data_IF_065999653870
#
_entry.id   IF_065999653870
#
_cell.length_a   1.000
_cell.length_b   1.000
_cell.length_c   1.000
_cell.angle_alpha   90.00
_cell.angle_beta   90.00
_cell.angle_gamma   90.00
#
_symmetry.space_group_name_H-M   'P 1'
#
loop_
_entity.id
_entity.type
_entity.pdbx_description
1 polymer ?
#
# COMPACT_ATOMS: atom_id res chain seq x y z
N UNK A 1 21.87 0.43 46.95
CA UNK A 1 21.91 1.72 47.23
C UNK A 1 22.28 2.42 46.09
N UNK A 2 21.52 2.57 44.95
CA UNK A 2 22.28 3.57 43.96
C UNK A 2 21.23 4.38 43.50
N UNK A 3 21.48 5.63 43.76
CA UNK A 3 20.51 7.06 43.83
C UNK A 3 20.53 7.36 42.02
N UNK A 4 19.42 7.04 41.50
CA UNK A 4 19.16 7.72 40.09
C UNK A 4 18.64 9.24 40.00
N UNK A 5 19.54 9.61 39.49
CA UNK A 5 19.76 11.60 39.73
C UNK A 5 17.93 11.55 38.85
N UNK A 6 17.21 12.07 38.94
CA UNK A 6 16.01 13.34 37.88
C UNK A 6 16.77 14.39 37.30
N UNK A 7 17.09 14.46 35.99
CA UNK A 7 17.44 15.87 35.22
C UNK A 7 16.33 16.51 35.29
N UNK A 8 15.73 17.41 35.12
CA UNK A 8 14.77 17.91 34.75
C UNK A 8 15.24 18.81 33.83
N UNK A 9 14.61 18.07 32.56
CA UNK A 9 15.20 19.49 31.55
C UNK A 9 14.19 20.44 31.20
N UNK A 10 13.78 21.32 31.14
CA UNK A 10 12.58 22.47 30.66
C UNK A 10 12.91 22.69 29.63
N UNK A 11 11.69 21.89 28.72
CA UNK A 11 11.38 22.29 27.41
C UNK A 11 11.19 23.68 27.26
N UNK A 12 11.07 24.33 26.24
CA UNK A 12 10.64 25.36 25.97
C UNK A 12 10.00 25.36 24.68
N UNK A 13 8.52 26.09 25.00
CA UNK A 13 7.37 26.12 24.05
C UNK A 13 7.45 26.86 22.74
N UNK A 14 7.14 26.20 21.62
CA UNK A 14 7.44 26.65 20.34
C UNK A 14 6.27 27.93 20.05
N UNK A 15 7.08 29.14 19.57
CA UNK A 15 6.39 29.95 19.01
C UNK A 15 4.90 29.83 18.13
N UNK A 16 3.91 30.57 18.08
CA UNK A 16 2.88 30.89 17.30
C UNK A 16 3.02 31.25 15.96
N UNK A 17 3.05 30.31 14.93
CA UNK A 17 3.21 31.26 13.64
C UNK A 17 1.31 32.03 13.40
N UNK A 18 1.62 33.14 13.03
CA UNK A 18 -0.01 33.96 12.36
C UNK A 18 0.36 34.05 11.12
N UNK A 19 0.10 33.00 10.16
CA UNK A 19 0.06 32.86 8.62
C UNK A 19 -1.25 33.96 8.60
N UNK A 20 0.32 35.03 7.76
CA UNK A 20 -1.08 35.83 6.46
C UNK A 20 -1.16 35.44 5.37
N UNK A 21 -2.15 35.34 5.63
CA UNK A 21 -3.23 34.53 4.05
C UNK A 21 -3.10 35.90 3.55
N UNK A 22 -2.58 35.84 1.85
CA UNK A 22 -2.90 36.93 1.56
C UNK A 22 -3.68 36.01 0.27
N UNK A 23 -5.39 37.13 0.20
CA UNK A 23 -6.15 36.80 -0.75
C UNK A 23 -5.66 37.14 -2.11
N UNK A 24 -4.95 36.75 -3.30
CA UNK A 24 -5.37 36.70 -4.26
C UNK A 24 -6.66 36.17 -4.85
N UNK A 25 -7.43 37.38 -5.50
CA UNK A 25 -8.77 36.72 -6.05
C UNK A 25 -7.84 36.04 -7.22
N UNK A 26 -8.41 34.54 -7.45
CA UNK A 26 -8.29 33.50 -8.80
C UNK A 26 -9.70 33.68 -9.55
N UNK A 27 -9.19 34.34 -10.34
CA UNK A 27 -10.28 35.13 -11.40
C UNK A 27 -10.76 33.58 -12.22
N UNK A 28 -11.58 32.79 -11.73
CA UNK A 28 -12.55 31.44 -13.32
C UNK A 28 -11.96 30.18 -12.93
N UNK A 29 -12.46 29.65 -12.20
CA UNK A 29 -12.63 28.15 -12.03
C UNK A 29 -12.04 27.43 -13.22
N UNK A 30 -12.73 27.69 -14.37
CA UNK A 30 -12.98 27.25 -15.81
C UNK A 30 -11.35 27.55 -16.49
N UNK A 31 -10.25 27.83 -15.88
CA UNK A 31 -8.95 28.33 -16.25
C UNK A 31 -8.19 26.80 -16.15
N UNK A 32 -8.69 26.48 -14.26
CA UNK A 32 -8.24 24.92 -13.77
C UNK A 32 -8.42 23.57 -14.59
N UNK A 33 -9.55 23.64 -15.57
CA UNK A 33 -10.31 22.49 -16.08
C UNK A 33 -9.38 22.16 -16.95
N UNK A 34 -8.82 22.72 -18.27
CA UNK A 34 -8.54 22.69 -18.92
C UNK A 34 -6.89 21.89 -19.55
N UNK A 35 -6.37 22.00 -18.25
CA UNK A 35 -4.92 21.88 -18.43
C UNK A 35 -4.71 20.31 -17.47
N UNK A 36 -5.76 19.80 -16.77
CA UNK A 36 -5.76 18.44 -16.07
C UNK A 36 -6.04 17.32 -16.59
N UNK A 37 -6.50 17.45 -17.88
CA UNK A 37 -6.96 16.35 -18.91
C UNK A 37 -5.51 15.28 -19.18
N UNK A 38 -4.28 15.30 -18.57
CA UNK A 38 -3.36 14.64 -18.99
C UNK A 38 -3.28 13.64 -18.19
N UNK A 39 -3.88 12.82 -17.72
CA UNK A 39 -3.53 11.52 -17.41
C UNK A 39 -3.46 10.40 -18.07
N UNK A 40 -2.01 10.47 -18.50
CA UNK A 40 -1.85 9.35 -19.62
C UNK A 40 -1.50 8.28 -19.11
N UNK A 41 -2.72 7.37 -18.87
CA UNK A 41 -3.09 6.56 -18.59
C UNK A 41 -1.35 5.59 -19.32
N UNK A 42 -0.68 5.06 -18.00
CA UNK A 42 0.31 4.25 -18.15
C UNK A 42 -0.30 3.24 -19.16
N UNK A 43 0.23 3.39 -20.47
CA UNK A 43 0.39 1.72 -21.37
C UNK A 43 1.47 0.90 -20.73
N UNK A 44 0.88 0.27 -19.23
CA UNK A 44 1.17 -1.16 -19.07
C UNK A 44 1.41 -2.19 -20.24
N UNK A 45 2.06 -1.97 -21.28
CA UNK A 45 2.64 -3.15 -21.94
C UNK A 45 3.25 -4.15 -21.94
N UNK A 46 2.47 -4.82 -20.82
CA UNK A 46 3.30 -6.32 -20.09
C UNK A 46 3.56 -6.67 -21.68
N UNK A 47 4.57 -7.06 -22.27
CA UNK A 47 4.72 -7.65 -23.26
C UNK A 47 4.51 -9.20 -22.87
N UNK A 48 3.25 -9.51 -23.51
CA UNK A 48 3.08 -11.07 -23.00
C UNK A 48 4.43 -11.52 -23.15
N UNK A 49 4.79 -12.74 -22.21
CA UNK A 49 6.23 -13.14 -22.92
C UNK A 49 5.18 -14.63 -23.65
N UNK A 50 5.43 -14.99 -24.82
CA UNK A 50 5.21 -15.92 -25.30
C UNK A 50 4.81 -17.78 -24.44
N UNK A 51 3.81 -18.56 -24.33
CA UNK A 51 3.55 -19.16 -23.80
C UNK A 51 4.82 -20.24 -22.98
N UNK A 52 5.36 -20.06 -22.34
CA UNK A 52 6.75 -21.14 -21.94
C UNK A 52 5.38 -21.96 -20.93
N UNK A 53 5.93 -22.85 -20.86
CA UNK A 53 5.24 -24.03 -19.63
C UNK A 53 5.64 -23.07 -18.44
N UNK A 54 4.64 -22.66 -17.86
CA UNK A 54 4.66 -22.61 -16.48
C UNK A 54 5.08 -23.16 -15.14
N UNK A 55 6.69 -23.26 -15.04
CA UNK A 55 7.25 -23.87 -14.03
C UNK A 55 6.40 -23.81 -12.65
N UNK A 56 6.38 -25.05 -12.38
CA UNK A 56 5.16 -25.57 -10.93
C UNK A 56 6.27 -24.35 -9.93
N UNK A 57 5.27 -23.61 -9.34
CA UNK A 57 5.29 -22.01 -8.58
C UNK A 57 6.28 -22.93 -7.07
N UNK A 58 7.39 -22.79 -6.73
CA UNK A 58 7.92 -23.12 -5.20
C UNK A 58 7.25 -22.50 -4.55
N UNK A 59 6.32 -23.12 -3.25
CA UNK A 59 5.59 -23.15 -2.83
C UNK A 59 6.72 -22.27 -1.54
N UNK A 60 7.85 -22.28 -0.98
CA UNK A 60 8.54 -21.94 -0.18
C UNK A 60 8.68 -20.24 -0.84
N UNK A 61 9.32 -20.06 -1.42
CA UNK A 61 9.45 -19.05 -1.90
C UNK A 61 7.88 -17.84 -1.86
N UNK A 62 6.78 -18.52 -2.70
CA UNK A 62 5.32 -17.69 -2.55
C UNK A 62 5.13 -17.44 -1.48
N UNK A 63 5.51 -18.18 0.39
CA UNK A 63 5.37 -18.51 1.59
C UNK A 63 6.32 -16.89 1.86
N UNK A 64 7.13 -17.07 1.55
CA UNK A 64 8.64 -15.91 1.80
C UNK A 64 7.78 -14.43 1.22
N UNK A 65 7.53 -14.65 0.14
CA UNK A 65 6.95 -13.44 -0.29
C UNK A 65 5.38 -12.68 0.18
N UNK A 66 4.72 -14.04 0.36
CA UNK A 66 3.28 -13.52 1.26
C UNK A 66 3.71 -12.96 2.88
N UNK A 67 5.19 -13.56 3.49
CA UNK A 67 5.43 -13.02 4.79
C UNK A 67 4.45 -14.60 5.29
N UNK A 68 4.26 -15.34 5.12
CA UNK A 68 3.74 -16.57 6.03
C UNK A 68 4.84 -18.01 5.99
N UNK A 69 4.77 -17.88 7.40
CA UNK A 69 5.56 -18.69 7.60
C UNK A 69 4.95 -20.23 7.91
N UNK A 70 5.56 -21.41 6.95
CA UNK A 70 5.08 -22.51 6.57
C UNK A 70 6.20 -23.44 7.31
N UNK A 71 5.41 -24.87 7.33
CA UNK A 71 6.57 -25.91 7.42
C UNK A 71 6.74 -26.97 6.84
N UNK A 72 8.23 -27.71 6.29
CA UNK A 72 7.88 -28.81 5.36
C UNK A 72 6.78 -29.28 4.64
N UNK A 73 6.05 -29.79 5.82
CA UNK A 73 4.97 -31.16 5.81
C UNK A 73 4.15 -30.85 5.18
N UNK A 74 3.87 -28.59 5.13
CA UNK A 74 2.57 -28.12 4.86
C UNK A 74 3.01 -27.40 3.89
N UNK A 75 4.06 -27.67 3.22
CA UNK A 75 4.63 -27.13 1.70
C UNK A 75 3.95 -28.74 1.07
N UNK A 76 4.50 -29.70 1.16
CA UNK A 76 3.85 -30.93 0.73
C UNK A 76 3.07 -31.03 0.45
N UNK A 77 2.10 -30.93 1.70
CA UNK A 77 0.67 -30.58 1.20
C UNK A 77 -0.16 -29.79 0.43
N UNK A 78 0.42 -28.56 0.23
CA UNK A 78 0.05 -27.81 -0.10
C UNK A 78 0.45 -27.64 -1.71
N UNK A 79 1.27 -27.86 -1.95
CA UNK A 79 1.82 -27.96 -3.15
C UNK A 79 0.89 -28.35 -4.25
N UNK A 80 0.53 -29.62 -4.23
CA UNK A 80 -0.38 -30.23 -5.29
C UNK A 80 -2.18 -29.57 -5.10
N UNK A 81 -2.28 -29.02 -4.34
CA UNK A 81 -3.85 -27.68 -4.24
C UNK A 81 -3.01 -26.80 -4.65
N UNK A 82 -2.20 -26.15 -4.62
CA UNK A 82 -1.82 -24.94 -5.55
C UNK A 82 -1.70 -25.23 -7.32
N UNK A 83 -0.96 -26.60 -7.32
CA UNK A 83 -0.70 -26.82 -8.75
C UNK A 83 -2.47 -27.01 -9.29
N UNK A 84 -2.97 -27.65 -8.77
CA UNK A 84 -4.21 -27.92 -9.31
C UNK A 84 -5.19 -26.42 -9.33
N UNK A 85 -5.07 -25.98 -8.52
CA UNK A 85 -5.94 -24.09 -8.90
C UNK A 85 -5.06 -23.34 -10.11
N UNK A 86 -3.75 -23.79 -10.51
CA UNK A 86 -3.09 -22.94 -11.69
C UNK A 86 -3.39 -24.25 -12.64
N UNK A 87 -3.50 -25.21 -12.74
CA UNK A 87 -3.90 -25.88 -13.54
C UNK A 87 -5.14 -25.58 -14.51
N UNK A 88 -6.02 -25.33 -13.41
CA UNK A 88 -7.23 -24.89 -13.56
C UNK A 88 -7.56 -23.14 -14.00
N UNK A 89 -6.59 -22.25 -13.47
CA UNK A 89 -6.81 -21.49 -14.29
C UNK A 89 -5.86 -21.28 -15.52
N UNK A 90 -5.33 -22.30 -16.04
CA UNK A 90 -4.25 -22.64 -17.37
C UNK A 90 -5.33 -22.74 -18.57
N UNK A 91 -6.55 -22.93 -18.17
CA UNK A 91 -7.59 -23.06 -19.07
C UNK A 91 -8.25 -21.68 -19.83
N UNK A 92 -7.62 -20.38 -19.10
CA UNK A 92 -8.17 -19.43 -19.60
C UNK A 92 -7.03 -18.64 -20.76
N UNK A 93 -5.62 -19.60 -20.90
CA UNK A 93 -5.10 -19.68 -21.81
C UNK A 93 -5.52 -19.66 -23.38
N UNK A 94 -6.55 -20.49 -23.69
CA UNK A 94 -6.57 -20.74 -24.59
C UNK A 94 -7.82 -19.62 -25.49
N UNK A 95 -7.80 -19.14 -24.26
CA UNK A 95 -9.19 -17.78 -25.07
C UNK A 95 -8.07 -16.54 -25.68
N UNK A 96 -8.83 -16.50 -26.77
CA UNK A 96 -7.98 -15.22 -27.72
C UNK A 96 -8.79 -13.59 -26.97
N UNK A 97 -7.32 -13.30 -26.63
CA UNK A 97 -7.90 -11.64 -25.82
C UNK A 97 -7.29 -10.74 -26.87
N UNK A 98 -6.70 -11.00 -27.86
CA UNK A 98 -6.01 -9.77 -28.46
C UNK A 98 -6.45 -8.41 -29.16
N UNK A 99 -7.40 -8.52 -28.57
CA UNK A 99 -8.46 -7.21 -28.93
C UNK A 99 -9.51 -6.56 -28.34
N UNK A 100 -9.32 -7.37 -26.96
CA UNK A 100 -10.25 -7.03 -25.61
C UNK A 100 -9.26 -6.56 -24.90
N UNK A 101 -9.99 -5.51 -24.24
CA UNK A 101 -9.12 -4.14 -23.21
C UNK A 101 -9.35 -4.35 -22.10
N UNK A 102 -8.54 -4.91 -21.32
CA UNK A 102 -8.68 -5.26 -19.43
C UNK A 102 -9.64 -4.47 -19.21
N UNK A 103 -10.07 -5.20 -18.78
CA UNK A 103 -11.26 -5.10 -17.52
C UNK A 103 -10.97 -4.27 -15.74
N UNK A 104 -10.44 -3.20 -15.32
CA UNK A 104 -9.79 -2.61 -14.31
C UNK A 104 -11.10 -2.16 -13.15
N UNK A 105 -12.26 -2.01 -13.57
CA UNK A 105 -12.99 -1.96 -12.82
C UNK A 105 -14.97 -2.04 -13.47
N UNK A 106 -15.52 -2.31 -12.86
CA UNK A 106 -16.86 -3.17 -13.18
C UNK A 106 -17.44 -1.48 -13.63
N UNK A 107 -17.38 -0.77 -12.66
CA UNK A 107 -18.37 0.47 -12.67
C UNK A 107 -17.60 1.48 -13.07
N UNK A 108 -16.66 1.94 -14.49
CA UNK A 108 -16.13 2.87 -14.77
C UNK A 108 -17.08 4.60 -14.77
N UNK A 109 -17.49 5.38 -13.93
CA UNK A 109 -17.69 6.57 -13.62
C UNK A 109 -17.34 6.96 -12.82
N UNK A 110 -16.87 8.20 -12.83
CA UNK A 110 -16.29 9.32 -12.33
C UNK A 110 -14.68 9.40 -11.70
N UNK A 111 -14.12 11.11 -11.96
CA UNK A 111 -13.07 11.42 -11.01
C UNK A 111 -13.62 11.13 -10.16
N UNK A 112 -13.29 10.40 -9.18
CA UNK A 112 -13.42 10.23 -7.32
C UNK A 112 -12.14 10.87 -6.65
N UNK A 113 -12.27 12.42 -7.30
CA UNK A 113 -11.21 13.03 -6.39
C UNK A 113 -11.63 13.78 -4.76
N UNK A 114 -10.88 13.24 -3.74
CA UNK A 114 -11.34 14.01 -2.43
C UNK A 114 -10.75 15.79 -2.39
N UNK A 115 -11.26 16.57 -2.06
CA UNK A 115 -11.05 17.92 -1.71
C UNK A 115 -9.99 18.02 -0.58
N UNK A 116 -9.21 18.65 -1.41
CA UNK A 116 -7.89 19.36 0.21
C UNK A 116 -8.07 19.94 0.89
N UNK A 117 -9.10 19.40 1.78
CA UNK A 117 -9.47 20.31 2.84
C UNK A 117 -8.60 19.65 3.80
N UNK A 118 -8.12 19.94 5.18
CA UNK A 118 -7.40 19.36 6.36
C UNK A 118 -8.75 18.78 7.23
N UNK A 119 -8.65 17.53 7.30
CA UNK A 119 -9.50 17.11 8.69
C UNK A 119 -8.57 16.32 9.68
N UNK A 120 -8.93 16.96 10.86
CA UNK A 120 -8.52 16.42 12.17
C UNK A 120 -8.86 15.44 12.53
N UNK A 121 -7.87 14.19 12.69
CA UNK A 121 -8.84 12.72 13.09
C UNK A 121 -8.57 12.68 14.91
N UNK A 122 -9.88 12.60 15.24
CA UNK A 122 -10.78 13.13 16.27
C UNK A 122 -10.02 11.97 17.46
N UNK A 123 -9.84 10.72 16.99
CA UNK A 123 -10.12 9.94 17.78
C UNK A 123 -8.71 8.79 18.11
N UNK A 124 -7.80 9.41 18.39
CA UNK A 124 -6.08 8.67 18.15
C UNK A 124 -6.29 8.42 19.47
N UNK A 125 -6.80 7.95 20.61
CA UNK A 125 -7.11 7.17 21.46
C UNK A 125 -7.27 5.75 21.01
N UNK A 126 -8.22 5.74 20.28
CA UNK A 126 -9.03 3.97 19.73
C UNK A 126 -7.64 3.62 19.03
N UNK A 127 -6.87 4.42 18.11
CA UNK A 127 -6.10 4.13 17.40
C UNK A 127 -4.31 3.57 17.64
N UNK A 128 -4.33 3.67 18.95
CA UNK A 128 -3.15 4.26 19.92
C UNK A 128 -3.62 2.58 20.75
N UNK A 129 -5.23 2.44 21.24
CA UNK A 129 -5.62 1.54 22.10
C UNK A 129 -5.56 -0.17 21.28
N UNK A 130 -6.21 -0.11 19.80
CA UNK A 130 -5.40 -1.32 19.43
C UNK A 130 -3.96 -1.27 18.72
N UNK A 131 -2.88 -1.13 19.34
CA UNK A 131 -1.37 -0.66 18.77
C UNK A 131 -1.20 -2.21 20.12
N UNK A 132 -0.53 -3.52 19.70
CA UNK A 132 -0.19 -4.62 20.74
C UNK A 132 0.82 -3.93 21.74
N UNK A 133 1.67 -3.16 20.84
CA UNK A 133 3.05 -2.68 21.67
C UNK A 133 3.22 -1.13 21.02
N UNK A 134 3.07 -0.18 22.28
CA UNK A 134 3.15 1.61 22.42
C UNK A 134 4.20 1.56 23.38
N UNK A 135 4.76 2.75 22.99
CA UNK A 135 5.91 3.30 24.01
C UNK A 135 5.80 5.06 23.43
N UNK A 136 5.03 5.94 24.41
CA UNK A 136 4.49 6.97 23.66
C UNK A 136 5.83 7.89 23.18
N UNK A 137 6.25 8.73 22.20
CA UNK A 137 5.11 8.45 20.97
C UNK A 137 5.48 7.59 20.04
N UNK A 138 5.68 6.44 19.81
CA UNK A 138 6.18 5.56 18.90
C UNK A 138 5.56 4.59 19.24
N UNK A 139 5.57 3.32 17.84
CA UNK A 139 4.98 1.93 17.82
C UNK A 139 6.00 1.06 18.15
N UNK A 140 6.18 -0.09 18.88
CA UNK A 140 6.91 -0.57 19.13
C UNK A 140 7.12 -1.82 18.46
N UNK A 141 8.26 -1.83 17.21
CA UNK A 141 8.37 -3.10 16.64
C UNK A 141 9.82 -3.45 16.55
N UNK A 142 10.18 -5.05 16.77
CA UNK A 142 11.32 -5.35 16.18
C UNK A 142 12.47 -4.66 15.28
N UNK A 143 13.35 -4.94 16.07
CA UNK A 143 14.63 -4.19 15.16
C UNK A 143 14.61 -4.93 13.82
N UNK A 144 14.69 -3.85 12.72
CA UNK A 144 15.12 -4.59 11.68
C UNK A 144 16.59 -4.72 11.55
N UNK A 145 17.17 -6.15 11.34
CA UNK A 145 18.39 -6.67 11.24
C UNK A 145 18.68 -6.50 10.17
N UNK A 146 19.59 -6.53 9.00
CA UNK A 146 20.13 -6.65 8.11
C UNK A 146 20.43 -7.83 8.03
N UNK A 147 19.79 -9.19 7.06
CA UNK A 147 20.55 -10.59 6.08
C UNK A 147 21.93 -10.44 5.61
N UNK A 148 22.74 -10.43 5.67
CA UNK A 148 23.94 -10.30 4.36
C UNK A 148 23.63 -11.33 3.82
#
# INVERSE_FOLDING_TARGET
>A
MGSIALLLLKVPSPPRHHSFFNNRKLSSVSELLTHYNSFKTRKCSTKAAHGSSLQPPDVCRLAETARISITPNEVEEFTPKIRQVIDWFGQLQAVDLNSVEPAIRAETKGENLRDDIPQAYGNREAAVAAIPSYEEPYIKVPKVLNKE
#
